data_IF_425561442252
#
_entry.id   IF_425561442252
#
_cell.length_a   1.000
_cell.length_b   1.000
_cell.length_c   1.000
_cell.angle_alpha   90.00
_cell.angle_beta   90.00
_cell.angle_gamma   90.00
#
_symmetry.space_group_name_H-M   'P 1'
#
loop_
_entity.id
_entity.type
_entity.pdbx_description
1 polymer ?
#
# COMPACT_ATOMS: atom_id res chain seq x y z
N UNK A 1 47.45 -21.14 -30.47
CA UNK A 1 46.94 -23.14 -30.67
C UNK A 1 45.97 -23.62 -31.20
N UNK A 2 45.60 -24.31 -31.82
CA UNK A 2 44.48 -24.91 -32.49
C UNK A 2 43.48 -25.21 -31.55
N UNK A 3 42.36 -24.79 -31.62
CA UNK A 3 41.26 -25.07 -30.61
C UNK A 3 41.00 -26.83 -30.51
N UNK A 4 40.74 -27.16 -29.55
CA UNK A 4 40.68 -28.56 -29.38
C UNK A 4 39.57 -29.25 -28.83
N UNK A 5 39.33 -30.57 -29.48
CA UNK A 5 38.04 -30.85 -28.14
C UNK A 5 38.01 -30.84 -26.73
N UNK A 6 39.20 -31.32 -26.11
CA UNK A 6 40.04 -30.98 -24.85
C UNK A 6 39.46 -29.71 -24.47
N UNK A 7 39.26 -28.20 -25.27
CA UNK A 7 39.45 -27.15 -24.39
C UNK A 7 37.12 -27.01 -24.48
N UNK A 8 36.96 -27.70 -25.49
CA UNK A 8 35.07 -27.68 -24.94
C UNK A 8 34.81 -28.23 -24.08
N UNK A 9 35.59 -29.25 -23.54
CA UNK A 9 35.32 -29.85 -22.14
C UNK A 9 35.33 -29.23 -20.93
N UNK A 10 36.92 -28.66 -21.13
CA UNK A 10 37.26 -27.42 -20.18
C UNK A 10 35.98 -26.58 -20.40
N UNK A 11 35.69 -25.44 -21.08
CA UNK A 11 34.78 -24.59 -21.10
C UNK A 11 32.60 -25.05 -20.63
N UNK A 12 32.77 -26.19 -20.60
CA UNK A 12 31.68 -26.63 -20.20
C UNK A 12 31.60 -27.25 -18.76
N UNK A 13 33.03 -27.38 -18.11
CA UNK A 13 33.25 -27.48 -16.86
C UNK A 13 32.98 -25.72 -16.24
N UNK A 14 33.69 -25.27 -16.84
CA UNK A 14 33.82 -23.73 -16.28
C UNK A 14 32.33 -23.34 -16.16
N UNK A 15 31.25 -23.36 -17.17
CA UNK A 15 29.78 -23.08 -16.91
C UNK A 15 29.39 -23.55 -15.27
N UNK A 16 29.41 -24.63 -15.76
CA UNK A 16 28.75 -25.82 -14.78
C UNK A 16 29.24 -25.48 -13.12
N UNK A 17 30.85 -25.42 -13.06
CA UNK A 17 31.60 -25.54 -12.34
C UNK A 17 32.74 -24.87 -12.43
N UNK A 18 32.95 -23.70 -11.95
CA UNK A 18 34.38 -22.64 -12.82
C UNK A 18 35.22 -22.71 -12.28
N UNK A 19 34.94 -23.34 -10.79
CA UNK A 19 36.52 -23.48 -10.41
C UNK A 19 37.35 -24.86 -10.99
N UNK A 20 36.42 -25.59 -11.48
CA UNK A 20 36.81 -27.15 -11.86
C UNK A 20 37.10 -26.85 -13.36
N UNK A 21 36.60 -26.07 -14.22
CA UNK A 21 37.15 -25.15 -15.53
C UNK A 21 38.73 -24.92 -15.63
N UNK A 22 38.81 -24.09 -14.22
CA UNK A 22 40.03 -23.37 -13.77
C UNK A 22 41.29 -24.71 -13.44
N UNK A 23 40.62 -25.35 -12.64
CA UNK A 23 42.11 -26.38 -12.14
C UNK A 23 42.01 -27.42 -13.08
N UNK A 24 40.91 -27.70 -14.61
CA UNK A 24 41.38 -28.35 -15.69
C UNK A 24 42.35 -27.61 -16.44
N UNK A 25 42.48 -26.65 -16.41
CA UNK A 25 43.43 -25.87 -16.96
C UNK A 25 44.45 -25.18 -16.70
N UNK A 26 44.96 -25.11 -15.15
CA UNK A 26 45.93 -24.43 -14.48
C UNK A 26 46.30 -25.24 -12.97
N UNK A 27 45.67 -26.18 -13.03
CA UNK A 27 46.04 -26.82 -11.63
C UNK A 27 45.57 -26.06 -10.36
N UNK A 28 46.49 -26.57 -9.22
CA UNK A 28 45.93 -26.41 -8.07
C UNK A 28 46.84 -25.04 -8.02
N UNK A 29 46.84 -24.19 -8.07
CA UNK A 29 47.54 -22.68 -8.00
C UNK A 29 46.61 -21.59 -7.53
N UNK A 30 47.29 -20.14 -7.82
CA UNK A 30 46.63 -18.97 -7.52
C UNK A 30 45.11 -18.86 -7.70
N UNK A 31 45.34 -18.67 -9.29
CA UNK A 31 44.13 -18.56 -10.34
C UNK A 31 42.98 -19.33 -10.04
N UNK A 32 43.02 -20.94 -9.16
CA UNK A 32 41.97 -21.42 -8.59
C UNK A 32 42.05 -21.02 -7.28
N UNK A 33 42.45 -20.87 -6.42
CA UNK A 33 41.77 -19.85 -5.33
C UNK A 33 41.05 -18.38 -5.48
N UNK A 34 41.97 -17.82 -6.74
CA UNK A 34 41.08 -16.44 -7.13
C UNK A 34 39.74 -17.22 -7.76
N UNK A 35 39.53 -18.09 -8.45
CA UNK A 35 38.02 -18.80 -8.73
C UNK A 35 37.51 -18.67 -8.02
N UNK A 36 37.78 -19.64 -6.76
CA UNK A 36 36.76 -20.19 -5.82
C UNK A 36 36.73 -19.19 -5.27
N UNK A 37 37.33 -17.92 -4.68
CA UNK A 37 36.89 -17.03 -4.37
C UNK A 37 35.69 -16.48 -4.99
N UNK A 38 36.10 -15.71 -5.98
CA UNK A 38 35.33 -15.21 -6.95
C UNK A 38 33.70 -15.87 -7.42
N UNK A 39 33.60 -17.21 -7.57
CA UNK A 39 32.56 -18.23 -7.62
C UNK A 39 31.79 -17.53 -6.29
N UNK A 40 32.68 -17.90 -4.66
CA UNK A 40 31.55 -17.80 -3.56
C UNK A 40 31.26 -16.32 -3.74
N UNK A 41 31.70 -15.09 -3.95
CA UNK A 41 31.46 -13.78 -4.29
C UNK A 41 30.20 -13.93 -5.14
N UNK A 42 30.04 -14.63 -6.28
CA UNK A 42 29.03 -15.03 -7.08
C UNK A 42 29.30 -15.59 -7.98
N UNK A 43 28.35 -16.20 -8.54
CA UNK A 43 28.55 -17.90 -9.71
C UNK A 43 28.98 -17.11 -10.90
N UNK A 44 28.60 -16.00 -11.35
CA UNK A 44 29.38 -16.08 -12.56
C UNK A 44 30.47 -14.81 -13.04
N UNK A 45 30.97 -14.14 -11.96
CA UNK A 45 32.08 -13.71 -11.99
C UNK A 45 33.07 -14.57 -11.86
N UNK A 46 32.48 -16.16 -11.11
CA UNK A 46 33.47 -17.10 -10.88
C UNK A 46 33.58 -17.86 -12.77
N UNK A 47 32.46 -17.91 -13.78
CA UNK A 47 32.67 -18.06 -14.96
C UNK A 47 33.22 -17.17 -15.43
N UNK A 48 32.89 -15.94 -15.75
CA UNK A 48 33.77 -15.57 -16.76
C UNK A 48 35.41 -15.17 -16.32
N UNK A 49 35.86 -15.53 -14.98
CA UNK A 49 37.00 -16.10 -14.63
C UNK A 49 38.06 -17.37 -15.23
N UNK A 50 36.93 -18.08 -15.32
CA UNK A 50 37.32 -19.37 -15.60
C UNK A 50 37.32 -18.93 -17.22
N UNK A 51 36.36 -19.03 -18.00
CA UNK A 51 36.26 -18.80 -19.43
C UNK A 51 37.74 -17.99 -19.85
N UNK A 52 38.32 -16.69 -19.27
CA UNK A 52 38.97 -15.74 -19.41
C UNK A 52 40.45 -16.55 -19.50
N UNK A 53 40.54 -17.37 -18.03
CA UNK A 53 41.40 -18.50 -18.49
C UNK A 53 41.64 -19.49 -18.83
N UNK A 54 41.20 -20.10 -19.54
CA UNK A 54 40.97 -21.13 -20.80
C UNK A 54 40.74 -20.47 -22.24
N UNK A 55 40.53 -19.17 -22.66
CA UNK A 55 40.46 -18.97 -23.89
C UNK A 55 42.01 -18.08 -23.97
N UNK A 56 42.66 -17.04 -23.05
CA UNK A 56 43.24 -16.91 -23.02
C UNK A 56 44.80 -17.75 -23.81
N UNK A 57 44.83 -18.84 -23.41
CA UNK A 57 45.87 -20.20 -23.28
C UNK A 57 45.59 -20.46 -24.65
N UNK A 58 44.45 -20.77 -25.11
CA UNK A 58 44.48 -21.68 -26.77
C UNK A 58 44.75 -20.20 -28.12
N UNK A 59 45.16 -19.36 -27.34
CA UNK A 59 45.51 -18.13 -28.76
C UNK A 59 44.14 -17.57 -29.19
N UNK A 60 42.96 -17.92 -28.92
CA UNK A 60 41.60 -17.49 -29.11
C UNK A 60 41.72 -15.84 -28.55
N UNK A 61 42.43 -14.90 -28.69
CA UNK A 61 42.76 -13.53 -28.26
C UNK A 61 41.76 -12.58 -29.51
N UNK A 62 40.82 -13.16 -29.54
CA UNK A 62 39.61 -12.43 -30.42
C UNK A 62 38.44 -12.25 -30.44
N UNK A 63 38.12 -12.82 -29.08
CA UNK A 63 36.79 -13.04 -28.56
C UNK A 63 36.80 -11.18 -28.03
N UNK A 64 36.72 -10.29 -29.09
CA UNK A 64 36.27 -8.89 -28.65
C UNK A 64 35.85 -8.88 -27.23
N UNK A 65 36.58 -7.55 -26.28
CA UNK A 65 36.06 -6.85 -25.58
C UNK A 65 34.42 -6.95 -25.16
N UNK A 66 33.81 -6.82 -25.83
CA UNK A 66 32.19 -6.89 -26.27
C UNK A 66 31.72 -7.91 -25.68
N UNK A 67 32.41 -9.08 -25.74
CA UNK A 67 31.81 -10.78 -24.91
C UNK A 67 31.55 -10.30 -23.49
N UNK A 68 32.67 -9.76 -23.18
CA UNK A 68 33.26 -9.63 -21.43
C UNK A 68 31.98 -8.70 -21.21
N UNK A 69 32.24 -7.70 -21.70
CA UNK A 69 31.30 -6.51 -21.71
C UNK A 69 30.23 -6.69 -21.27
N UNK A 70 29.71 -7.66 -22.38
CA UNK A 70 28.07 -7.88 -22.27
C UNK A 70 27.50 -9.01 -21.15
N UNK A 71 28.75 -9.90 -20.70
CA UNK A 71 28.54 -10.52 -19.44
C UNK A 71 28.78 -9.65 -18.17
N UNK A 72 29.55 -8.81 -17.98
CA UNK A 72 29.90 -7.27 -16.61
C UNK A 72 28.31 -7.05 -16.77
N UNK A 73 28.00 -6.59 -18.49
CA UNK A 73 26.20 -5.84 -18.27
C UNK A 73 25.33 -6.35 -17.73
N UNK A 74 25.12 -7.95 -17.99
CA UNK A 74 24.18 -8.83 -17.51
C UNK A 74 24.64 -9.16 -15.88
N UNK A 75 25.79 -8.97 -15.56
CA UNK A 75 26.10 -9.28 -14.10
C UNK A 75 25.55 -7.66 -13.26
N UNK A 76 25.96 -6.77 -13.81
CA UNK A 76 25.19 -5.26 -13.11
C UNK A 76 24.03 -5.31 -13.71
N UNK A 77 22.93 -5.55 -14.20
CA UNK A 77 21.94 -6.08 -14.14
C UNK A 77 21.08 -6.81 -12.75
N UNK A 78 21.65 -8.11 -12.70
CA UNK A 78 21.89 -8.84 -11.75
C UNK A 78 21.89 -7.99 -10.48
N UNK A 79 22.97 -7.47 -10.23
CA UNK A 79 23.33 -6.77 -8.89
C UNK A 79 22.32 -5.54 -8.69
N UNK A 80 21.71 -5.21 -9.54
CA UNK A 80 20.86 -4.09 -9.91
C UNK A 80 19.41 -4.27 -9.35
N UNK A 81 19.25 -5.61 -10.16
CA UNK A 81 17.96 -6.39 -9.27
C UNK A 81 18.25 -7.24 -8.37
N UNK A 82 19.39 -7.33 -7.96
CA UNK A 82 19.47 -7.78 -6.73
C UNK A 82 19.47 -6.64 -5.17
N UNK A 83 19.92 -5.34 -5.93
CA UNK A 83 19.64 -4.37 -4.48
C UNK A 83 18.90 -3.88 -4.86
N UNK A 84 17.93 -4.09 -5.81
CA UNK A 84 16.62 -3.95 -5.96
C UNK A 84 15.96 -4.69 -4.94
N UNK A 85 15.79 -5.55 -5.15
CA UNK A 85 15.04 -6.73 -3.76
C UNK A 85 15.97 -7.27 -2.88
N UNK A 86 17.03 -6.10 -2.86
CA UNK A 86 17.27 -6.31 -0.95
C UNK A 86 17.03 -4.72 -0.50
N UNK A 87 16.84 -4.03 -1.38
CA UNK A 87 16.02 -2.59 -0.43
C UNK A 87 14.95 -3.08 0.51
N UNK A 88 15.44 -3.57 1.89
CA UNK A 88 14.47 -4.26 3.15
C UNK A 88 13.52 -3.62 3.15
N UNK A 89 12.25 -4.52 2.73
CA UNK A 89 10.83 -3.79 3.28
C UNK A 89 10.55 -3.62 4.68
N UNK A 90 10.49 -2.13 4.91
CA UNK A 90 11.11 -1.16 5.91
C UNK A 90 9.28 -1.24 6.56
N UNK A 91 8.85 -2.61 6.70
CA UNK A 91 7.63 -3.25 7.33
C UNK A 91 7.44 -2.99 9.00
N UNK A 92 6.45 -2.54 9.40
CA UNK A 92 6.12 -2.36 11.02
C UNK A 92 5.31 -2.78 11.32
N UNK A 93 4.74 -4.45 11.75
CA UNK A 93 3.21 -4.88 12.06
C UNK A 93 3.24 -4.64 13.19
N UNK A 94 2.09 -4.56 13.59
CA UNK A 94 0.84 -4.65 14.65
C UNK A 94 1.08 -3.54 16.06
N UNK A 95 1.87 -2.49 15.18
CA UNK A 95 2.28 -1.51 16.58
C UNK A 95 0.38 -0.60 17.24
N UNK A 96 0.82 -1.08 18.59
CA UNK A 96 -0.61 -0.70 19.46
C UNK A 96 -0.85 0.56 19.49
N UNK A 97 -1.84 1.47 19.06
CA UNK A 97 -2.25 3.11 19.39
C UNK A 97 -3.16 3.13 20.75
N UNK A 98 -3.34 2.14 21.47
CA UNK A 98 -3.51 1.98 22.98
C UNK A 98 -2.83 1.30 23.89
N UNK A 99 -2.93 2.02 25.23
CA UNK A 99 -2.49 1.87 25.97
C UNK A 99 -2.68 0.25 26.89
N UNK A 100 -3.84 -0.51 26.49
CA UNK A 100 -4.45 -1.56 26.64
C UNK A 100 -4.09 -2.59 25.35
N UNK A 101 -3.44 -3.67 25.53
CA UNK A 101 -3.12 -4.60 23.80
C UNK A 101 -4.88 -5.25 23.47
N UNK A 102 -4.76 -4.75 22.36
CA UNK A 102 -5.73 -5.09 21.48
C UNK A 102 -5.46 -5.34 20.49
N UNK A 103 -5.48 -6.25 19.54
CA UNK A 103 -5.06 -6.76 17.99
C UNK A 103 -5.97 -5.83 16.83
N UNK A 104 -7.18 -5.38 17.48
CA UNK A 104 -8.00 -4.75 16.19
C UNK A 104 -7.76 -3.14 16.73
N UNK A 105 -7.00 -2.99 17.25
CA UNK A 105 -6.29 -1.56 17.93
C UNK A 105 -5.16 -1.66 18.26
N UNK A 106 -3.84 -2.03 16.61
CA UNK A 106 -3.09 -1.73 15.85
C UNK A 106 -3.02 -1.13 14.46
N UNK A 107 -1.97 -1.12 13.95
CA UNK A 107 -1.49 -0.24 12.85
C UNK A 107 -0.39 -1.16 12.38
N UNK A 108 -0.68 -0.94 11.23
CA UNK A 108 0.82 -1.68 10.11
C UNK A 108 1.37 -0.44 9.55
N UNK A 109 3.05 -0.23 9.61
CA UNK A 109 3.77 0.81 8.56
C UNK A 109 4.36 0.53 7.70
N UNK A 110 3.97 1.01 6.71
CA UNK A 110 4.90 0.00 5.61
C UNK A 110 5.61 1.54 4.90
N UNK A 111 7.04 1.47 5.08
CA UNK A 111 8.09 3.09 4.91
C UNK A 111 8.44 2.71 3.67
N UNK A 112 8.81 3.80 2.63
CA UNK A 112 9.34 3.49 1.40
C UNK A 112 10.56 3.71 1.97
N UNK A 113 12.03 3.03 0.67
CA UNK A 113 13.52 3.05 1.04
C UNK A 113 13.96 4.76 1.00
N UNK A 114 13.14 5.29 0.45
CA UNK A 114 13.64 7.14 0.39
C UNK A 114 13.02 7.20 1.89
N UNK A 115 13.85 8.63 2.00
CA UNK A 115 12.86 9.26 3.13
C UNK A 115 11.34 9.85 3.01
N UNK A 116 10.72 9.67 3.71
CA UNK A 116 9.18 10.18 3.48
C UNK A 116 8.66 11.44 3.53
N UNK A 117 8.12 11.88 2.51
CA UNK A 117 7.54 13.50 2.29
C UNK A 117 5.69 13.50 2.63
N UNK A 118 5.44 12.38 2.52
CA UNK A 118 4.03 12.18 3.01
C UNK A 118 3.34 11.37 3.92
N UNK A 119 2.47 11.24 4.62
CA UNK A 119 1.80 9.84 4.71
C UNK A 119 0.47 9.57 4.68
N UNK A 120 0.01 8.40 3.70
CA UNK A 120 -1.47 8.25 3.61
C UNK A 120 -1.59 6.81 4.48
N UNK A 121 -2.93 7.57 5.49
CA UNK A 121 -3.52 6.51 6.17
C UNK A 121 -4.80 6.15 5.42
N UNK A 122 -4.13 4.34 5.09
CA UNK A 122 -5.61 3.75 4.72
C UNK A 122 -6.77 2.90 5.94
N UNK A 123 -7.90 2.81 5.53
CA UNK A 123 -8.94 2.70 6.16
C UNK A 123 -9.51 1.47 5.47
N UNK A 124 -9.66 0.48 5.65
CA UNK A 124 -10.10 -0.67 5.54
C UNK A 124 -11.65 -0.79 5.33
N UNK A 125 -12.06 -2.04 4.29
CA UNK A 125 -13.46 -1.89 3.90
C UNK A 125 -13.58 -3.32 4.85
N UNK A 126 -14.85 -3.71 4.72
CA UNK A 126 -15.26 -5.14 5.10
C UNK A 126 -16.79 -4.89 5.85
N UNK A 127 -17.67 -4.00 5.77
CA UNK A 127 -19.09 -3.78 5.99
C UNK A 127 -19.00 -3.77 7.54
N UNK A 128 -17.83 -3.08 8.21
CA UNK A 128 -17.85 -2.82 9.51
C UNK A 128 -17.52 -4.20 10.30
N UNK A 129 -17.64 -5.29 10.14
CA UNK A 129 -18.00 -6.47 10.29
C UNK A 129 -16.54 -7.70 9.79
N UNK A 130 -15.85 -7.14 8.89
CA UNK A 130 -15.00 -8.27 8.72
C UNK A 130 -14.13 -7.27 8.40
N UNK A 131 -12.56 -8.03 7.63
CA UNK A 131 -11.27 -7.25 7.45
C UNK A 131 -9.76 -7.11 8.28
N UNK A 132 -9.04 -7.14 7.97
CA UNK A 132 -7.62 -6.72 8.57
C UNK A 132 -6.73 -5.90 8.17
N UNK A 133 -5.59 -5.11 8.39
CA UNK A 133 -4.64 -4.76 8.03
C UNK A 133 -4.23 -5.58 7.30
N UNK A 134 -3.72 -6.69 7.43
CA UNK A 134 -3.07 -7.70 6.60
C UNK A 134 -3.41 -8.05 5.48
N UNK A 135 -4.43 -7.92 5.43
CA UNK A 135 -5.12 -8.52 3.82
C UNK A 135 -4.84 -7.21 3.22
N UNK A 136 -4.15 -5.78 3.43
CA UNK A 136 -4.06 -4.79 2.88
C UNK A 136 -2.51 -4.35 2.05
N UNK A 137 -1.58 -5.76 3.03
CA UNK A 137 0.06 -5.91 2.65
C UNK A 137 0.10 -5.06 1.32
N UNK A 138 -0.23 -5.80 0.42
CA UNK A 138 0.05 -5.55 -1.32
C UNK A 138 -0.15 -4.11 -1.40
N UNK A 139 -1.30 -3.85 -1.52
CA UNK A 139 -1.71 -2.67 -1.38
C UNK A 139 -0.79 -1.21 -0.88
N UNK A 140 -0.56 -1.63 0.20
CA UNK A 140 0.49 -0.80 0.93
C UNK A 140 1.52 -0.54 0.59
N UNK A 141 2.15 -1.82 0.31
CA UNK A 141 3.65 -1.31 -0.13
C UNK A 141 3.55 -1.27 -1.41
N UNK A 142 2.78 -1.47 -2.51
CA UNK A 142 2.62 -0.71 -3.63
C UNK A 142 2.08 0.98 -3.63
N UNK A 143 1.67 1.61 -2.56
CA UNK A 143 1.26 2.88 -2.48
C UNK A 143 2.28 3.57 -1.64
N UNK A 144 3.42 2.67 -0.96
CA UNK A 144 4.43 3.02 -0.58
C UNK A 144 5.78 3.30 -1.60
N UNK A 145 5.17 3.80 -2.91
CA UNK A 145 6.15 4.49 -3.88
C UNK A 145 7.11 5.43 -3.40
N UNK A 146 8.19 5.95 -3.68
CA UNK A 146 9.01 6.71 -3.39
C UNK A 146 8.74 8.12 -2.75
N UNK A 147 8.99 7.93 -1.49
CA UNK A 147 8.56 9.15 -0.51
C UNK A 147 7.31 9.20 -0.09
N UNK A 148 6.03 8.07 -0.15
CA UNK A 148 4.96 7.97 1.10
C UNK A 148 4.94 7.16 2.03
N UNK A 149 5.21 7.26 3.05
CA UNK A 149 4.63 6.38 4.10
C UNK A 149 3.46 5.88 4.16
N UNK A 150 2.84 4.40 4.31
CA UNK A 150 1.73 3.88 4.28
C UNK A 150 1.14 3.32 5.43
N UNK A 151 0.34 3.78 6.45
CA UNK A 151 0.18 3.32 7.52
C UNK A 151 -1.04 2.72 7.31
N UNK A 152 -1.44 1.85 8.07
CA UNK A 152 -2.74 0.62 8.06
C UNK A 152 -3.63 -0.03 9.18
N UNK A 153 -4.59 1.02 9.78
CA UNK A 153 -5.08 1.02 11.24
C UNK A 153 -6.33 -0.41 10.98
N UNK A 154 -6.23 -1.02 11.75
CA UNK A 154 -7.67 -2.27 12.45
C UNK A 154 -8.29 -1.21 13.02
N UNK A 155 -9.80 -1.52 13.04
CA UNK A 155 -10.99 -1.12 13.97
C UNK A 155 -11.52 -2.40 14.92
N UNK A 156 -12.16 -1.74 15.60
CA UNK A 156 -13.01 -3.09 16.52
C UNK A 156 -14.39 -3.50 15.27
N UNK A 157 -14.48 -4.33 15.13
CA UNK A 157 -15.96 -4.79 13.83
C UNK A 157 -17.11 -5.26 14.66
N UNK A 158 -18.04 -4.73 14.04
CA UNK A 158 -19.37 -5.26 14.89
C UNK A 158 -19.65 -7.20 14.47
N UNK A 159 -20.75 -7.55 15.37
CA UNK A 159 -21.06 -9.13 15.45
C UNK A 159 -21.36 -9.09 13.73
N UNK A 160 -20.43 -10.36 13.09
CA UNK A 160 -21.00 -10.80 12.13
C UNK A 160 -23.04 -11.61 12.09
N UNK A 161 -23.58 -11.10 12.90
CA UNK A 161 -24.93 -11.60 12.90
C UNK A 161 -25.89 -10.42 14.25
N UNK A 162 -26.72 -9.93 13.47
CA UNK A 162 -28.00 -8.98 14.41
C UNK A 162 -28.26 -9.17 15.76
N UNK A 163 -27.82 -10.88 16.73
CA UNK A 163 -28.15 -11.24 17.24
C UNK A 163 -27.14 -11.33 18.72
N UNK A 164 -26.02 -11.07 18.22
CA UNK A 164 -25.13 -11.30 19.67
C UNK A 164 -25.55 -10.22 20.72
N UNK A 165 -24.97 -10.71 22.05
CA UNK A 165 -25.22 -10.32 23.11
C UNK A 165 -24.23 -8.94 22.98
N UNK A 166 -22.97 -9.57 22.33
CA UNK A 166 -22.18 -8.48 22.61
C UNK A 166 -22.36 -7.34 21.32
N UNK A 167 -22.85 -5.56 21.45
CA UNK A 167 -22.90 -4.85 20.25
C UNK A 167 -21.48 -4.15 19.99
N UNK A 168 -21.29 -3.80 19.12
CA UNK A 168 -20.36 -2.74 18.35
C UNK A 168 -20.84 -1.96 17.11
N UNK A 169 -21.41 -1.17 17.41
CA UNK A 169 -21.85 -0.44 16.94
C UNK A 169 -20.95 0.72 16.45
N UNK A 170 -21.72 1.26 15.24
CA UNK A 170 -21.07 2.98 14.81
C UNK A 170 -21.57 4.03 15.84
N UNK A 171 -21.14 4.75 15.82
CA UNK A 171 -19.71 5.22 16.37
C UNK A 171 -18.29 4.96 16.36
N UNK A 172 -18.40 3.75 17.09
CA UNK A 172 -17.41 3.35 17.90
C UNK A 172 -16.22 2.98 16.86
N UNK A 173 -16.61 1.73 15.62
CA UNK A 173 -15.15 1.99 14.29
C UNK A 173 -14.63 3.07 14.01
N UNK A 174 -15.47 4.47 13.91
CA UNK A 174 -14.80 5.56 13.48
C UNK A 174 -14.31 6.09 14.56
N UNK A 175 -14.27 6.19 15.83
CA UNK A 175 -13.64 6.25 17.20
C UNK A 175 -12.76 5.91 17.21
N UNK A 176 -12.29 4.41 16.91
CA UNK A 176 -11.08 4.17 17.06
C UNK A 176 -10.05 4.61 15.71
N UNK A 177 -10.81 4.92 14.45
CA UNK A 177 -10.11 5.16 14.02
C UNK A 177 -9.49 6.92 14.22
N UNK A 178 -10.26 7.86 14.74
CA UNK A 178 -10.11 8.85 15.03
C UNK A 178 -8.84 8.69 16.26
N UNK A 179 -9.28 8.05 17.36
CA UNK A 179 -8.11 7.29 18.32
C UNK A 179 -7.19 6.85 17.71
N UNK A 180 -6.75 6.62 16.78
CA UNK A 180 -5.34 6.14 15.82
C UNK A 180 -4.71 7.48 14.93
N UNK A 181 -5.35 8.23 14.48
CA UNK A 181 -5.29 9.58 13.85
C UNK A 181 -4.68 10.87 15.29
N UNK A 182 -5.74 10.74 16.39
CA UNK A 182 -4.74 11.31 17.66
C UNK A 182 -3.61 10.66 17.77
N UNK A 183 -3.76 9.41 18.21
CA UNK A 183 -2.17 8.63 18.93
C UNK A 183 -0.87 9.11 17.93
N UNK A 184 -1.47 9.21 16.47
CA UNK A 184 -0.57 9.54 15.45
C UNK A 184 0.24 11.07 15.86
N UNK A 185 -0.45 12.20 16.46
CA UNK A 185 -0.25 13.32 16.61
C UNK A 185 0.72 13.19 18.15
N UNK A 186 0.99 12.21 18.42
CA UNK A 186 2.10 11.96 19.93
C UNK A 186 3.12 11.18 20.12
N UNK A 187 2.92 10.28 18.37
CA UNK A 187 3.42 8.90 18.48
C UNK A 187 5.17 9.35 17.62
N UNK A 188 6.09 8.80 18.59
CA UNK A 188 7.14 9.23 18.26
C UNK A 188 7.72 8.57 17.14
N UNK A 189 7.25 7.96 16.30
CA UNK A 189 7.49 7.26 15.03
C UNK A 189 8.23 6.16 15.17
N UNK A 190 8.70 6.08 14.13
CA UNK A 190 9.95 4.73 13.34
C UNK A 190 11.43 5.43 13.13
N UNK A 191 12.40 4.63 13.09
CA UNK A 191 13.89 5.40 12.34
C UNK A 191 13.69 5.91 11.35
N UNK A 192 12.84 5.63 10.45
CA UNK A 192 12.72 6.60 8.91
C UNK A 192 11.41 7.63 8.55
N UNK A 193 10.78 7.06 9.77
CA UNK A 193 9.48 7.95 10.05
C UNK A 193 8.80 8.79 11.37
N UNK A 194 10.35 9.50 11.74
CA UNK A 194 10.20 10.38 12.76
C UNK A 194 9.37 11.56 12.53
N UNK A 195 8.68 12.44 13.39
CA UNK A 195 8.24 13.83 13.17
C UNK A 195 7.00 13.70 12.09
N UNK A 196 5.65 12.96 13.07
CA UNK A 196 4.76 12.51 11.80
C UNK A 196 4.18 14.07 11.65
N UNK A 197 4.47 14.78 12.96
CA UNK A 197 3.58 15.99 12.70
C UNK A 197 4.28 17.18 11.81
N UNK A 198 5.56 16.69 11.09
CA UNK A 198 5.82 17.53 10.11
C UNK A 198 5.50 17.10 9.01
N UNK A 199 4.97 15.89 8.30
CA UNK A 199 4.43 15.06 6.96
C UNK A 199 3.44 15.89 6.88
N UNK A 200 3.18 16.14 6.19
CA UNK A 200 0.96 16.19 5.38
C UNK A 200 0.49 14.65 5.12
N UNK A 201 -0.57 14.42 5.76
CA UNK A 201 -1.10 13.37 6.29
C UNK A 201 -2.43 12.90 4.95
N UNK A 202 -2.29 12.34 4.47
CA UNK A 202 -3.57 11.81 2.98
C UNK A 202 -3.79 10.84 4.14
N UNK A 203 -5.73 10.62 4.31
CA UNK A 203 -6.56 9.53 4.12
C UNK A 203 -6.99 9.04 3.00
N UNK A 204 -7.42 7.65 3.25
CA UNK A 204 -7.67 6.99 2.14
C UNK A 204 -9.03 5.80 2.79
N UNK A 205 -10.22 5.72 2.29
CA UNK A 205 -10.52 4.78 2.87
C UNK A 205 -11.35 4.00 1.67
N UNK A 206 -11.91 2.78 2.10
CA UNK A 206 -12.36 1.89 0.70
C UNK A 206 -13.61 1.32 1.63
N UNK A 207 -15.05 1.39 0.70
CA UNK A 207 -15.84 0.86 0.98
C UNK A 207 -16.50 1.16 2.26
N UNK A 208 -16.71 0.43 3.13
CA UNK A 208 -17.64 1.11 5.02
C UNK A 208 -15.99 2.11 5.68
N UNK A 209 -14.74 1.79 5.26
CA UNK A 209 -13.58 2.84 5.52
C UNK A 209 -13.86 4.07 4.55
N UNK A 210 -14.57 4.19 3.70
CA UNK A 210 -14.98 5.36 3.69
C UNK A 210 -16.19 5.98 4.00
N UNK A 211 -16.88 5.36 4.36
CA UNK A 211 -18.02 5.99 5.17
C UNK A 211 -17.27 6.00 6.66
N UNK A 212 -16.40 5.74 7.45
CA UNK A 212 -15.94 6.11 8.53
C UNK A 212 -14.79 7.32 8.13
N UNK A 213 -14.22 7.16 7.84
CA UNK A 213 -13.38 8.81 6.93
C UNK A 213 -14.40 9.91 6.88
N UNK A 214 -15.62 9.75 5.93
CA UNK A 214 -16.38 10.53 5.79
C UNK A 214 -17.07 10.92 6.66
N UNK A 215 -17.56 10.15 8.15
CA UNK A 215 -17.85 10.41 9.08
C UNK A 215 -17.36 11.55 10.36
N UNK A 216 -15.58 11.36 10.06
CA UNK A 216 -14.79 12.14 10.90
C UNK A 216 -14.57 13.89 10.53
N UNK A 217 -14.19 13.33 9.02
CA UNK A 217 -14.02 14.55 8.58
C UNK A 217 -15.18 15.95 7.67
N UNK A 218 -15.88 15.22 7.58
CA UNK A 218 -17.36 15.67 7.53
C UNK A 218 -18.04 16.40 9.08
N UNK A 219 -18.92 17.32 9.29
CA UNK A 219 -19.20 17.46 10.52
C UNK A 219 -20.78 17.14 11.08
N UNK A 220 -20.11 15.64 11.53
CA UNK A 220 -21.23 14.35 11.69
C UNK A 220 -21.75 14.99 13.51
N UNK A 221 -21.27 16.20 14.47
CA UNK A 221 -21.38 16.18 15.48
C UNK A 221 -22.89 16.49 16.09
N UNK A 222 -23.95 16.92 15.18
CA UNK A 222 -24.91 16.66 15.68
C UNK A 222 -25.70 15.05 16.00
N UNK A 223 -25.00 14.27 15.22
CA UNK A 223 -25.30 12.59 15.24
C UNK A 223 -24.39 12.05 16.17
N UNK A 224 -23.57 12.25 16.10
CA UNK A 224 -22.09 11.64 16.53
C UNK A 224 -21.07 12.59 16.83
N UNK A 225 -21.46 13.21 18.32
CA UNK A 225 -20.23 14.38 18.60
C UNK A 225 -18.93 13.67 19.06
N UNK A 226 -19.09 12.60 19.35
CA UNK A 226 -16.94 11.82 19.55
C UNK A 226 -16.35 11.94 18.66
N UNK A 227 -17.22 11.84 17.25
CA UNK A 227 -16.44 11.94 16.05
C UNK A 227 -15.59 13.19 15.68
N UNK A 228 -15.66 14.19 16.66
CA UNK A 228 -15.15 15.52 16.23
C UNK A 228 -13.59 15.26 16.55
N UNK A 229 -12.51 15.29 15.13
CA UNK A 229 -11.28 15.67 15.00
C UNK A 229 -10.77 16.42 16.07
N UNK A 230 -9.47 16.70 16.97
CA UNK A 230 -8.54 17.68 17.19
C UNK A 230 -8.33 18.70 16.19
N UNK A 231 -8.24 19.73 16.69
CA UNK A 231 -7.35 20.60 15.70
C UNK A 231 -6.35 20.30 15.36
N UNK A 232 -5.12 19.45 15.89
CA UNK A 232 -4.33 19.28 15.39
C UNK A 232 -4.07 18.07 14.16
N UNK A 233 -5.20 17.15 14.56
CA UNK A 233 -5.79 15.99 13.55
C UNK A 233 -6.39 16.68 12.43
N UNK A 234 -6.78 17.70 12.51
CA UNK A 234 -7.53 18.15 11.87
C UNK A 234 -6.71 19.17 10.10
N UNK A 235 -5.83 19.83 11.04
CA UNK A 235 -4.91 21.12 10.38
C UNK A 235 -3.61 19.85 9.84
N UNK A 236 -3.12 18.56 10.23
CA UNK A 236 -2.33 17.87 9.54
C UNK A 236 -2.98 17.05 8.28
N UNK A 237 -4.42 16.39 8.39
CA UNK A 237 -4.70 15.65 7.26
C UNK A 237 -5.26 16.91 6.08
N UNK A 238 -4.24 16.69 4.71
CA UNK A 238 -4.71 17.28 3.46
C UNK A 238 -5.43 17.25 2.38
N UNK A 239 -5.79 15.49 2.66
CA UNK A 239 -7.30 15.36 1.83
C UNK A 239 -7.64 13.68 2.17
N UNK A 240 -8.73 13.95 1.76
CA UNK A 240 -9.40 12.17 1.82
C UNK A 240 -9.76 11.75 0.65
N UNK A 241 -9.51 10.31 0.33
CA UNK A 241 -9.54 9.77 -0.76
C UNK A 241 -10.53 8.57 -0.46
N UNK A 242 -11.67 8.73 -1.14
CA UNK A 242 -13.22 8.07 -0.86
C UNK A 242 -13.16 6.78 -1.77
N UNK A 243 -13.12 5.27 -1.77
CA UNK A 243 -13.30 4.44 -2.94
C UNK A 243 -14.34 3.40 -2.60
N UNK A 244 -15.05 3.47 -3.52
CA UNK A 244 -16.43 2.42 -3.99
C UNK A 244 -17.06 2.40 -2.42
N UNK A 245 -17.38 3.56 -1.91
CA UNK A 245 -17.80 4.19 -0.01
C UNK A 245 -19.69 4.05 -0.12
N UNK A 246 -19.93 3.29 0.70
CA UNK A 246 -21.35 3.83 1.47
C UNK A 246 -21.35 5.10 1.68
N UNK A 247 -21.90 5.85 1.14
CA UNK A 247 -22.36 7.58 1.56
C UNK A 247 -23.73 7.67 2.05
N UNK A 248 -25.17 6.99 1.60
CA UNK A 248 -26.18 7.42 1.97
C UNK A 248 -26.69 5.44 2.14
N UNK A 249 -27.24 5.55 3.42
CA UNK A 249 -27.64 4.02 3.91
C UNK A 249 -28.77 3.62 2.84
N UNK A 250 -29.93 4.59 3.19
CA UNK A 250 -31.24 4.60 2.86
C UNK A 250 -31.43 4.35 1.06
N UNK A 251 -30.11 5.42 0.23
CA UNK A 251 -30.39 4.81 -0.98
C UNK A 251 -29.63 3.74 -1.23
N UNK A 252 -28.25 3.11 -0.52
CA UNK A 252 -28.10 1.38 -0.57
C UNK A 252 -29.01 0.46 -0.53
N UNK A 253 -29.62 0.81 0.76
CA UNK A 253 -30.89 -0.26 1.09
C UNK A 253 -31.99 -0.20 -0.03
N UNK A 254 -32.29 0.69 -0.93
CA UNK A 254 -32.94 0.68 -2.56
C UNK A 254 -32.61 -0.01 -2.78
N UNK A 255 -31.61 -0.09 -3.48
CA UNK A 255 -31.03 -1.12 -4.29
C UNK A 255 -30.53 -2.33 -4.07
N UNK A 256 -29.70 -2.41 -2.78
CA UNK A 256 -29.41 -3.83 -2.01
C UNK A 256 -30.12 -4.47 -0.68
N UNK A 257 -31.69 -4.26 -0.64
CA UNK A 257 -32.54 -4.66 0.52
C UNK A 257 -32.57 -4.81 1.31
N UNK A 258 -31.23 -6.64 0.92
CA UNK A 258 -30.96 -7.62 1.87
C UNK A 258 -29.67 -7.00 2.89
N UNK A 259 -28.97 -5.94 2.24
CA UNK A 259 -28.08 -5.31 3.19
C UNK A 259 -28.52 -4.67 4.91
N UNK A 260 -29.71 -4.68 4.69
CA UNK A 260 -30.34 -4.50 5.90
C UNK A 260 -29.97 -5.35 7.23
N UNK A 261 -30.79 -7.00 6.81
CA UNK A 261 -30.18 -7.66 7.66
C UNK A 261 -28.92 -8.40 7.74
N UNK A 262 -28.14 -8.15 6.67
CA UNK A 262 -26.99 -8.32 6.68
C UNK A 262 -25.83 -7.69 7.11
N UNK A 263 -25.56 -6.86 7.20
CA UNK A 263 -25.07 -5.51 8.28
C UNK A 263 -25.29 -4.75 8.37
N UNK A 264 -25.93 -3.59 7.83
CA UNK A 264 -26.54 -2.89 8.75
C UNK A 264 -26.78 -2.41 9.95
N UNK A 265 -27.82 -3.18 10.49
CA UNK A 265 -28.35 -3.19 11.23
C UNK A 265 -27.46 -3.75 12.39
N UNK A 266 -26.55 -4.57 12.16
CA UNK A 266 -25.84 -4.82 12.93
C UNK A 266 -24.51 -4.15 13.49
N UNK A 267 -24.60 -2.74 12.05
CA UNK A 267 -23.74 -2.04 12.36
C UNK A 267 -23.91 -0.52 12.93
N UNK A 268 -25.39 -0.62 12.46
CA UNK A 268 -26.19 1.04 13.02
C UNK A 268 -27.15 1.24 14.23
N UNK A 269 -28.01 -0.63 14.22
CA UNK A 269 -28.71 -0.44 15.54
C UNK A 269 -30.19 -1.01 14.09
N UNK A 270 -31.21 -1.26 14.28
CA UNK A 270 -32.36 -1.08 13.35
C UNK A 270 -33.03 -0.29 13.80
N UNK A 271 -33.22 0.66 12.11
CA UNK A 271 -34.16 1.82 12.29
C UNK A 271 -34.92 2.13 10.73
N UNK A 272 -36.02 2.45 10.86
CA UNK A 272 -37.03 2.66 9.70
C UNK A 272 -36.16 3.16 8.53
N UNK A 273 -35.03 4.07 8.91
CA UNK A 273 -34.57 5.24 7.99
C UNK A 273 -33.42 4.94 8.53
N UNK A 274 -31.88 4.69 7.55
CA UNK A 274 -30.47 5.50 8.53
C UNK A 274 -29.88 6.62 8.08
N UNK A 275 -31.10 7.86 7.71
CA UNK A 275 -30.77 9.13 7.38
C UNK A 275 -29.77 9.60 8.15
N UNK A 276 -29.44 9.38 9.60
CA UNK A 276 -28.88 10.19 10.44
C UNK A 276 -27.25 9.24 10.29
N UNK A 277 -27.35 7.91 10.08
CA UNK A 277 -26.23 7.13 9.65
C UNK A 277 -25.34 7.70 8.13
N UNK A 278 -26.37 8.50 7.15
CA UNK A 278 -26.06 8.73 6.05
C UNK A 278 -25.04 10.05 5.45
N UNK A 279 -23.58 9.68 5.70
CA UNK A 279 -22.42 11.00 5.59
C UNK A 279 -22.28 11.80 4.70
N UNK A 280 -23.46 11.24 3.31
CA UNK A 280 -23.57 12.75 2.08
C UNK A 280 -24.17 13.32 2.42
N UNK A 281 -24.67 13.64 3.72
CA UNK A 281 -25.71 14.30 4.22
C UNK A 281 -25.11 15.73 5.10
N UNK A 282 -24.31 15.28 5.51
CA UNK A 282 -23.07 15.75 6.95
C UNK A 282 -22.99 17.41 6.48
N UNK A 283 -23.05 18.32 7.20
CA UNK A 283 -22.47 19.58 6.78
C UNK A 283 -20.88 19.63 6.22
N UNK A 284 -20.46 20.54 5.72
CA UNK A 284 -19.07 20.72 6.00
C UNK A 284 -18.58 21.42 7.72
N UNK A 285 -17.45 20.65 8.14
CA UNK A 285 -16.79 21.48 9.37
C UNK A 285 -16.47 22.75 9.12
N UNK A 286 -16.66 23.42 9.86
CA UNK A 286 -15.23 24.86 9.93
C UNK A 286 -14.69 24.44 10.80
N UNK A 287 -13.09 25.08 10.43
CA UNK A 287 -12.00 25.03 11.20
C UNK A 287 -10.48 24.73 9.84
N UNK A 288 -9.84 24.56 10.77
CA UNK A 288 -8.41 24.36 9.90
C UNK A 288 -8.26 23.34 8.79
N UNK A 289 -9.98 22.86 8.56
CA UNK A 289 -9.64 21.41 7.09
C UNK A 289 -10.89 22.57 6.37
N UNK A 290 -10.76 23.90 6.17
CA UNK A 290 -11.69 24.65 5.00
C UNK A 290 -11.45 24.76 3.63
N UNK A 291 -10.04 23.97 3.60
CA UNK A 291 -9.73 23.74 1.91
C UNK A 291 -8.97 22.14 1.64
N UNK A 292 -9.96 21.20 2.81
CA UNK A 292 -9.69 19.92 2.48
C UNK A 292 -10.05 19.23 1.01
N UNK A 293 -9.09 18.30 0.26
CA UNK A 293 -9.08 18.19 -0.72
C UNK A 293 -9.14 16.91 -0.78
N UNK A 294 -10.76 16.29 -1.82
CA UNK A 294 -11.68 15.47 -2.09
C UNK A 294 -11.04 14.38 -3.27
N UNK A 295 -11.18 13.58 -2.98
CA UNK A 295 -10.92 12.02 -3.98
C UNK A 295 -12.26 11.63 -4.00
N UNK A 296 -13.14 11.41 -5.29
CA UNK A 296 -13.88 10.20 -5.31
C UNK A 296 -13.34 8.78 -6.13
N UNK A 297 -13.25 7.97 -6.06
CA UNK A 297 -13.56 7.06 -7.00
C UNK A 297 -14.04 5.80 -6.75
N UNK A 298 -14.63 5.59 -8.24
CA UNK A 298 -15.86 4.52 -8.29
C UNK A 298 -15.48 3.49 -9.27
N UNK A 299 -15.47 2.28 -9.32
CA UNK A 299 -15.22 1.27 -10.72
C UNK A 299 -16.54 1.18 -10.76
N UNK A 300 -16.54 0.86 -12.48
CA UNK A 300 -17.68 0.63 -13.37
C UNK A 300 -18.09 -0.89 -13.02
N UNK A 301 -17.15 -1.87 -12.69
CA UNK A 301 -16.81 -2.94 -12.25
C UNK A 301 -18.01 -3.43 -11.03
N UNK A 302 -17.67 -2.01 -10.08
CA UNK A 302 -18.41 -2.89 -8.52
C UNK A 302 -19.72 -3.47 -8.56
N UNK A 303 -19.86 -4.67 -8.07
CA UNK A 303 -21.20 -5.32 -7.71
C UNK A 303 -21.67 -5.29 -6.69
N UNK A 304 -20.95 -4.47 -5.47
CA UNK A 304 -21.18 -4.48 -4.37
C UNK A 304 -21.93 -2.95 -3.65
N UNK A 305 -21.27 -2.51 -4.32
CA UNK A 305 -22.02 -0.85 -4.52
C UNK A 305 -21.63 0.13 -5.77
N UNK A 306 -23.32 0.14 -5.72
CA UNK A 306 -23.81 1.57 -6.63
C UNK A 306 -23.18 2.69 -7.08
N UNK A 307 -22.95 2.77 -7.83
CA UNK A 307 -22.00 4.50 -8.64
C UNK A 307 -22.67 5.30 -8.26
N UNK A 308 -24.13 4.85 -7.86
CA UNK A 308 -25.15 6.16 -7.45
C UNK A 308 -24.94 7.01 -5.91
N UNK A 309 -23.50 5.87 -5.23
CA UNK A 309 -23.41 6.43 -3.87
C UNK A 309 -22.37 7.43 -4.21
N UNK A 310 -20.95 7.30 -4.91
CA UNK A 310 -20.25 7.95 -5.18
C UNK A 310 -20.59 9.07 -5.89
N UNK A 311 -21.99 9.34 -6.81
CA UNK A 311 -22.14 10.47 -7.38
C UNK A 311 -22.86 11.28 -6.27
N UNK A 312 -23.62 10.74 -5.30
CA UNK A 312 -24.26 11.65 -4.30
C UNK A 312 -23.16 11.80 -3.52
N UNK A 313 -21.94 11.33 -2.99
CA UNK A 313 -21.16 11.78 -2.25
C UNK A 313 -20.20 12.98 -3.00
N UNK A 314 -19.89 13.54 -3.95
CA UNK A 314 -19.35 13.58 -5.31
C UNK A 314 -20.14 15.05 -5.42
N UNK A 315 -21.65 15.31 -5.79
CA UNK A 315 -22.33 16.41 -5.63
C UNK A 315 -22.19 16.82 -4.67
N UNK A 316 -22.65 16.38 -3.51
CA UNK A 316 -22.33 16.89 -2.04
C UNK A 316 -21.37 17.48 -1.51
N UNK A 317 -19.95 16.41 -1.67
CA UNK A 317 -18.89 17.44 -1.49
C UNK A 317 -18.57 18.76 -2.49
N UNK A 318 -19.14 18.92 -3.74
CA UNK A 318 -19.02 20.22 -4.17
C UNK A 318 -19.78 21.37 -4.05
N UNK A 319 -20.96 20.64 -3.65
CA UNK A 319 -21.84 21.39 -2.89
C UNK A 319 -20.83 22.47 -1.73
N UNK A 320 -19.82 22.06 -0.72
CA UNK A 320 -19.17 21.94 0.17
C UNK A 320 -18.19 22.81 0.38
N UNK A 321 -16.95 22.46 -0.99
CA UNK A 321 -15.83 22.40 -0.96
C UNK A 321 -15.44 22.89 -2.26
N UNK A 322 -16.63 23.24 -3.56
CA UNK A 322 -16.16 23.62 -5.00
C UNK A 322 -15.84 22.48 -5.77
N UNK A 323 -15.67 22.47 -7.12
CA UNK A 323 -15.32 21.67 -8.18
C UNK A 323 -13.70 21.46 -7.85
N UNK A 324 -12.85 22.43 -7.93
CA UNK A 324 -11.71 22.58 -7.65
C UNK A 324 -11.04 22.04 -6.23
N UNK A 325 -11.64 21.57 -5.37
CA UNK A 325 -11.07 20.73 -4.00
C UNK A 325 -11.82 19.42 -4.64
N UNK A 326 -12.79 19.30 -5.32
CA UNK A 326 -13.43 17.50 -5.61
C UNK A 326 -12.97 17.20 -6.81
N UNK A 327 -11.92 16.13 -6.66
CA UNK A 327 -11.20 15.39 -7.59
C UNK A 327 -12.02 14.46 -7.57
N UNK A 328 -12.37 13.59 -8.79
CA UNK A 328 -13.23 12.64 -9.31
C UNK A 328 -12.88 11.20 -10.52
N UNK A 329 -12.83 9.94 -10.04
CA UNK A 329 -12.77 9.18 -11.31
C UNK A 329 -13.50 8.50 -11.15
N UNK A 330 -14.87 8.02 -11.86
CA UNK A 330 -16.15 7.28 -11.73
C UNK A 330 -16.36 6.17 -12.77
N UNK A 331 -15.62 6.54 -13.53
CA UNK A 331 -15.43 5.40 -15.30
C UNK A 331 -14.61 5.03 -15.80
N UNK A 332 -13.21 5.50 -15.01
CA UNK A 332 -11.92 5.32 -15.98
C UNK A 332 -11.43 3.91 -15.09
N UNK A 333 -12.02 3.49 -13.60
CA UNK A 333 -11.45 1.79 -13.39
C UNK A 333 -12.50 0.87 -13.84
N UNK A 334 -12.11 -0.40 -14.46
CA UNK A 334 -13.59 -0.95 -14.65
C UNK A 334 -13.42 -2.71 -13.99
N UNK A 335 -13.02 -2.84 -12.51
CA UNK A 335 -12.68 -3.70 -12.25
C UNK A 335 -13.63 -4.51 -10.57
N UNK A 336 -13.51 -5.15 -9.95
CA UNK A 336 -14.58 -5.74 -9.06
C UNK A 336 -14.37 -4.95 -7.83
N UNK A 337 -15.06 -4.84 -6.95
CA UNK A 337 -15.50 -4.14 -5.33
C UNK A 337 -13.63 -3.60 -4.82
N UNK A 338 -12.84 -5.13 -4.61
CA UNK A 338 -12.07 -5.21 -3.93
C UNK A 338 -10.57 -4.90 -4.66
N UNK A 339 -10.70 -5.58 -6.08
CA UNK A 339 -9.59 -6.05 -6.82
C UNK A 339 -9.35 -3.82 -7.69
N UNK A 340 -10.09 -3.11 -7.35
CA UNK A 340 -10.05 -1.83 -7.59
C UNK A 340 -8.34 -1.31 -7.19
N UNK A 341 -8.16 -1.51 -5.69
CA UNK A 341 -7.33 -1.57 -4.83
C UNK A 341 -5.78 -1.83 -5.40
N UNK A 342 -6.30 -2.90 -6.02
CA UNK A 342 -4.37 -3.49 -7.01
C UNK A 342 -4.64 -2.48 -8.12
N UNK A 343 -5.57 -2.30 -8.96
CA UNK A 343 -5.57 -1.30 -9.79
C UNK A 343 -4.74 -0.68 -10.50
N UNK A 344 -3.72 -0.53 -11.65
CA UNK A 344 -2.52 0.72 -11.80
C UNK A 344 -3.29 1.61 -11.84
N UNK A 345 -4.09 2.12 -12.21
CA UNK A 345 -4.76 3.44 -12.53
C UNK A 345 -5.87 3.78 -11.39
N UNK A 346 -5.93 2.86 -10.54
CA UNK A 346 -6.00 3.50 -9.10
C UNK A 346 -5.40 4.07 -8.18
N UNK A 347 -4.01 3.32 -8.48
CA UNK A 347 -2.91 3.85 -7.52
C UNK A 347 -2.07 5.21 -7.98
N UNK A 348 -2.06 4.76 -9.02
CA UNK A 348 -1.39 6.21 -10.05
C UNK A 348 -2.56 7.74 -9.48
N UNK A 349 -3.85 7.09 -9.52
CA UNK A 349 -4.72 7.95 -8.99
C UNK A 349 -4.50 8.47 -7.58
N UNK A 350 -4.63 7.78 -7.04
CA UNK A 350 -3.81 7.98 -5.24
C UNK A 350 -2.64 8.39 -4.98
N UNK A 351 -1.65 8.36 -5.98
CA UNK A 351 0.03 8.60 -5.72
C UNK A 351 -0.35 10.48 -6.46
N UNK A 352 -1.05 10.35 -7.35
CA UNK A 352 -1.47 11.64 -8.27
C UNK A 352 -1.77 12.61 -7.12
N UNK A 353 -2.76 12.04 -6.51
CA UNK A 353 -3.52 12.90 -5.02
C UNK A 353 -2.61 13.56 -4.32
N UNK A 354 -1.69 12.43 -3.48
CA UNK A 354 -1.00 12.90 -2.67
C UNK A 354 0.37 13.71 -3.45
N UNK A 355 0.87 13.73 -4.38
CA UNK A 355 1.52 14.33 -5.21
C UNK A 355 3.28 14.43 -4.24
N UNK A 356 3.93 13.63 -3.96
CA UNK A 356 5.08 13.74 -3.70
C UNK A 356 5.99 12.93 -4.72
N UNK A 357 5.21 12.23 -5.61
CA UNK A 357 6.38 11.71 -6.48
C UNK A 357 7.31 12.98 -7.44
#
# INVERSE_FOLDING_TARGET
>A
MAFTASDICKIIAAVILPPLGVFFERGCGADLCINILLTILGFIPGIIHALYIILNISGLCALNNTFLYKLCGLWLVVISNLSFNLRMDDHHLNIPFTAKTDPLRSFDAYIPPDSPKAILVFVHGGAWRSGDKADHRTLATKLATSRTAVLVPNYRLSPSAPSSEIKFEHPAHAEDVLTFLTFLMQWEGLPRLRNISELPIFVMGHSAGAHILSAIFLDSSATTPTLTPSAEVARLVHGVVLSEGIYDIDLLLKRFPTYRDWFIAAAFGEHESYRDGSVSRLPRRSGPNDNLRWLVVHSKGDTLVDVAQSEAMRDHLRSLYGQDNVETSLDAVAVEHDDVLLDPLFLHLVSKFVGVD
#
